data_IF_517889051031
#
_entry.id   IF_517889051031
#
_cell.length_a   1.000
_cell.length_b   1.000
_cell.length_c   1.000
_cell.angle_alpha   90.00
_cell.angle_beta   90.00
_cell.angle_gamma   90.00
#
_symmetry.space_group_name_H-M   'P 1'
#
loop_
_entity.id
_entity.type
_entity.pdbx_description
1 polymer ?
#
# COMPACT_ATOMS: atom_id res chain seq x y z
N UNK A 1 -11.03 -9.74 9.35
CA UNK A 1 -10.37 -9.75 8.53
C UNK A 1 -10.92 -10.48 7.24
N UNK A 2 -11.63 -9.95 5.84
CA UNK A 2 -12.52 -10.91 4.73
C UNK A 2 -11.20 -11.35 4.21
N UNK A 3 -11.54 -12.18 3.11
CA UNK A 3 -10.71 -13.49 2.59
C UNK A 3 -9.89 -12.47 1.43
N UNK A 4 -10.54 -11.34 1.00
CA UNK A 4 -9.09 -10.18 0.16
C UNK A 4 -8.52 -10.06 0.97
N UNK A 5 -8.49 -9.64 2.11
CA UNK A 5 -7.43 -9.04 3.33
C UNK A 5 -6.53 -10.06 3.50
N UNK A 6 -6.97 -11.21 4.11
CA UNK A 6 -6.10 -12.29 4.02
C UNK A 6 -5.19 -12.51 3.03
N UNK A 7 -5.62 -12.80 1.41
CA UNK A 7 -4.79 -12.95 0.43
C UNK A 7 -3.91 -12.44 0.31
N UNK A 8 -4.05 -10.85 0.00
CA UNK A 8 -3.13 -9.72 0.29
C UNK A 8 -1.49 -9.58 1.24
N UNK A 9 -2.60 -10.07 2.89
CA UNK A 9 -1.39 -10.16 4.02
C UNK A 9 -0.50 -11.29 4.12
N UNK A 10 -1.45 -12.28 3.40
CA UNK A 10 -0.51 -13.99 3.87
C UNK A 10 0.02 -14.04 2.42
N UNK A 11 0.42 -13.20 1.26
CA UNK A 11 1.30 -12.90 -0.37
C UNK A 11 2.33 -13.02 0.82
N UNK A 12 3.00 -14.87 0.91
CA UNK A 12 3.96 -15.11 1.23
C UNK A 12 5.30 -14.13 0.85
N UNK A 13 5.70 -12.92 0.90
CA UNK A 13 6.96 -12.87 0.51
C UNK A 13 8.01 -13.09 1.66
N UNK A 14 8.85 -14.51 1.08
CA UNK A 14 10.44 -15.20 1.78
C UNK A 14 11.23 -14.11 2.36
N UNK A 15 11.83 -15.10 3.75
CA UNK A 15 12.76 -13.92 4.34
C UNK A 15 13.71 -13.10 3.44
N UNK A 16 13.85 -12.12 3.61
CA UNK A 16 15.06 -11.27 2.70
C UNK A 16 15.75 -10.30 3.56
N UNK A 17 16.81 -9.87 2.99
CA UNK A 17 17.27 -8.98 3.84
C UNK A 17 17.04 -7.46 3.59
N UNK A 18 15.68 -6.94 3.36
CA UNK A 18 14.69 -6.41 2.63
C UNK A 18 13.97 -5.91 3.72
N UNK A 19 13.95 -4.89 5.06
CA UNK A 19 12.93 -4.69 5.99
C UNK A 19 12.04 -3.31 5.49
N UNK A 20 11.01 -3.75 5.43
CA UNK A 20 9.79 -2.34 5.62
C UNK A 20 9.30 -2.33 6.77
N UNK A 21 9.41 -0.69 7.56
CA UNK A 21 8.32 -0.47 8.23
C UNK A 21 7.38 0.41 7.89
N UNK A 22 6.04 -0.13 8.53
CA UNK A 22 5.11 0.83 8.01
C UNK A 22 4.01 1.35 9.15
N UNK A 23 3.35 2.42 8.79
CA UNK A 23 2.25 2.66 10.20
C UNK A 23 1.31 3.75 9.58
N UNK A 24 0.26 3.93 10.63
CA UNK A 24 -0.43 5.23 10.53
C UNK A 24 -0.26 6.01 11.47
N UNK A 25 -0.79 7.10 10.95
CA UNK A 25 -0.48 8.79 11.85
C UNK A 25 -1.56 8.27 13.52
N UNK A 26 -2.00 7.27 13.36
CA UNK A 26 -2.95 7.18 15.29
C UNK A 26 -2.31 6.22 15.40
N UNK A 27 -1.45 6.11 16.83
CA UNK A 27 -1.32 4.71 17.58
C UNK A 27 -2.39 4.08 17.89
N UNK A 28 -3.50 3.89 17.63
CA UNK A 28 -4.90 3.50 18.04
C UNK A 28 -4.90 3.08 16.92
N UNK A 29 -4.52 3.06 15.48
CA UNK A 29 -5.25 3.04 14.42
C UNK A 29 -7.02 3.37 13.71
N UNK A 30 -7.20 4.48 14.60
CA UNK A 30 -9.36 3.91 14.96
C UNK A 30 -9.36 5.57 14.08
N UNK A 31 -10.20 5.47 13.16
CA UNK A 31 -10.35 6.66 12.40
C UNK A 31 -12.10 6.78 12.37
N UNK A 32 -12.57 8.21 12.21
CA UNK A 32 -13.95 8.24 11.44
C UNK A 32 -14.22 8.12 10.05
N UNK A 33 -14.94 8.27 9.87
CA UNK A 33 -15.22 7.84 8.03
C UNK A 33 -14.96 9.54 7.55
N UNK A 34 -14.12 9.43 6.91
CA UNK A 34 -13.77 10.63 6.24
C UNK A 34 -12.64 11.66 6.49
N UNK A 35 -12.26 11.22 8.02
CA UNK A 35 -11.13 11.78 8.49
C UNK A 35 -10.06 11.43 8.06
N UNK A 36 -8.98 12.55 7.72
CA UNK A 36 -7.69 12.27 7.10
C UNK A 36 -6.60 11.66 7.94
N UNK A 37 -6.05 10.88 7.28
CA UNK A 37 -4.91 9.80 7.34
C UNK A 37 -3.76 9.57 7.17
N UNK A 38 -2.52 9.72 7.25
CA UNK A 38 -1.10 9.24 6.60
C UNK A 38 -0.78 8.07 7.15
N UNK A 39 -0.07 7.44 5.62
CA UNK A 39 0.77 6.07 6.11
C UNK A 39 2.10 6.57 6.00
N UNK A 40 2.55 6.06 6.68
CA UNK A 40 4.19 6.49 6.65
C UNK A 40 5.24 5.07 6.33
N UNK A 41 6.01 4.99 5.49
CA UNK A 41 6.63 3.88 4.92
C UNK A 41 8.26 3.61 4.78
N UNK A 42 9.34 3.05 5.84
CA UNK A 42 10.70 3.40 5.97
C UNK A 42 11.20 1.89 5.37
N UNK A 43 12.46 2.14 4.35
CA UNK A 43 12.56 0.58 4.22
C UNK A 43 14.33 0.62 4.63
N UNK A 44 15.37 -0.40 4.94
CA UNK A 44 16.16 -0.45 5.52
C UNK A 44 17.18 -0.13 4.55
N UNK A 45 17.43 -0.69 3.30
CA UNK A 45 17.38 -0.77 1.71
C UNK A 45 17.05 0.51 0.60
N UNK A 46 17.88 0.44 -0.14
CA UNK A 46 17.13 1.71 -1.71
C UNK A 46 16.60 0.33 -2.14
N UNK A 47 14.71 0.99 -2.19
CA UNK A 47 13.94 -0.06 -3.09
C UNK A 47 12.37 0.45 -3.48
N UNK A 48 11.78 -0.22 -4.41
CA UNK A 48 11.01 -0.10 -4.67
C UNK A 48 9.63 0.15 -4.14
N UNK A 49 8.70 0.81 -3.73
CA UNK A 49 7.69 0.69 -2.49
C UNK A 49 6.25 0.50 -3.28
N UNK A 50 5.29 -0.01 -3.26
CA UNK A 50 3.55 0.10 -3.49
C UNK A 50 2.66 -0.08 -2.03
N UNK A 51 2.09 1.18 -2.16
CA UNK A 51 1.14 1.12 -1.23
C UNK A 51 -0.17 0.81 -1.45
N UNK A 52 -0.97 -0.02 -1.17
CA UNK A 52 -2.45 -1.17 -1.22
C UNK A 52 -3.22 -0.78 0.07
N UNK A 53 -4.24 0.05 -0.76
CA UNK A 53 -5.72 0.01 0.44
C UNK A 53 -6.80 -0.81 -0.02
N UNK A 54 -6.99 -1.81 0.88
CA UNK A 54 -8.00 -2.98 0.90
C UNK A 54 -9.14 -3.07 1.55
N UNK A 55 -10.28 -2.15 1.08
CA UNK A 55 -11.19 -1.96 2.13
C UNK A 55 -12.08 -3.32 2.03
N UNK A 56 -13.02 -3.41 2.91
CA UNK A 56 -13.57 -4.66 3.64
C UNK A 56 -14.65 -5.25 2.45
N UNK A 57 -15.07 -3.93 1.36
CA UNK A 57 -16.11 -4.90 0.62
C UNK A 57 -15.11 -5.62 -0.56
N UNK A 58 -13.96 -5.39 -0.45
CA UNK A 58 -12.53 -5.96 -1.38
C UNK A 58 -12.32 -4.83 -2.09
N UNK A 59 -12.86 -3.85 -2.56
CA UNK A 59 -12.39 -3.13 -3.28
C UNK A 59 -10.73 -2.49 -2.75
N UNK A 60 -9.90 -2.26 -4.13
CA UNK A 60 -8.36 -2.32 -3.59
C UNK A 60 -8.00 -0.88 -4.54
N UNK A 61 -7.37 -0.02 -3.59
CA UNK A 61 -6.59 1.61 -4.20
C UNK A 61 -5.13 1.45 -4.46
N UNK A 62 -4.62 1.58 -4.97
CA UNK A 62 -3.18 1.58 -5.06
C UNK A 62 -2.79 3.22 -4.97
N UNK A 63 -2.67 3.74 -3.10
CA UNK A 63 -2.44 4.76 -2.74
C UNK A 63 -0.89 5.05 -3.01
N UNK A 64 -0.07 4.17 -3.51
CA UNK A 64 1.44 4.91 -3.63
C UNK A 64 1.98 3.60 -5.28
N UNK A 65 2.54 3.95 -6.03
CA UNK A 65 2.88 5.38 -6.45
C UNK A 65 1.59 6.05 -6.90
N UNK A 66 1.47 7.59 -6.99
CA UNK A 66 0.12 7.78 -7.06
C UNK A 66 0.68 9.06 -8.32
N UNK A 67 -0.55 9.99 -8.76
CA UNK A 67 -0.34 10.96 -9.46
C UNK A 67 0.53 11.97 -8.67
N UNK A 68 0.78 11.92 -7.85
CA UNK A 68 1.15 13.28 -7.23
C UNK A 68 2.78 13.15 -6.74
N UNK A 69 3.29 11.94 -6.18
CA UNK A 69 4.46 11.07 -6.34
C UNK A 69 4.44 9.87 -6.52
N UNK A 70 4.81 10.04 -7.90
CA UNK A 70 4.82 9.05 -9.30
C UNK A 70 6.42 8.15 -8.92
N UNK A 71 7.14 8.94 -8.17
CA UNK A 71 8.83 7.90 -7.94
C UNK A 71 8.35 6.79 -7.18
N UNK A 72 7.94 5.52 -7.16
CA UNK A 72 8.53 4.19 -6.31
C UNK A 72 9.15 4.31 -5.98
N UNK A 73 10.58 4.68 -6.32
CA UNK A 73 11.47 4.40 -5.62
C UNK A 73 11.88 5.52 -4.39
N UNK A 74 12.34 4.70 -3.44
CA UNK A 74 12.38 5.21 -2.16
C UNK A 74 13.90 4.75 -1.58
N UNK A 75 14.53 5.48 -0.99
CA UNK A 75 15.98 5.47 -0.60
C UNK A 75 16.00 5.17 0.89
N UNK A 76 16.82 4.34 1.03
CA UNK A 76 17.38 3.18 2.78
C UNK A 76 17.10 4.54 3.70
N UNK A 77 16.65 4.38 4.36
CA UNK A 77 16.46 5.18 6.14
C UNK A 77 15.70 6.39 5.75
N UNK A 78 15.12 6.53 4.54
CA UNK A 78 14.07 8.00 4.46
C UNK A 78 12.62 7.49 4.86
N UNK A 79 11.53 7.75 5.43
CA UNK A 79 10.15 7.90 5.56
C UNK A 79 9.64 8.51 4.31
N UNK A 80 8.65 7.41 3.74
CA UNK A 80 8.00 8.28 2.74
C UNK A 80 7.17 8.40 3.83
N UNK A 81 6.07 9.32 3.52
CA UNK A 81 4.61 9.61 3.98
C UNK A 81 3.39 9.87 2.64
N UNK A 82 2.71 9.33 2.60
CA UNK A 82 1.61 9.29 1.91
C UNK A 82 0.14 10.11 2.58
N UNK A 83 -0.66 10.86 2.26
CA UNK A 83 -0.25 12.27 1.55
C UNK A 83 1.27 12.84 1.76
N UNK A 84 2.07 13.36 0.49
CA UNK A 84 2.90 14.31 0.91
C UNK A 84 1.95 15.24 1.49
N UNK A 85 3.36 15.73 2.69
CA UNK A 85 2.98 16.88 3.71
C UNK A 85 2.11 18.01 2.71
N UNK A 86 3.01 18.48 1.81
CA UNK A 86 2.62 19.62 1.07
C UNK A 86 1.73 19.43 0.05
N UNK A 87 0.84 18.41 -0.16
CA UNK A 87 -0.19 17.70 -1.25
C UNK A 87 -1.33 18.30 -0.57
N UNK A 88 -2.17 19.00 -1.83
CA UNK A 88 -3.64 19.18 -1.93
C UNK A 88 -4.74 17.65 -1.58
N UNK A 89 -4.22 16.86 -2.26
CA UNK A 89 -5.20 15.44 -2.19
C UNK A 89 -4.75 14.59 -0.91
N UNK A 90 -5.82 15.23 0.17
CA UNK A 90 -6.07 14.16 1.82
C UNK A 90 -6.68 12.50 1.53
N UNK A 91 -5.63 11.85 2.03
CA UNK A 91 -6.22 10.32 1.81
C UNK A 91 -6.74 10.58 3.17
N UNK A 92 -7.97 9.78 2.97
CA UNK A 92 -8.80 10.13 3.80
C UNK A 92 -9.29 8.40 4.41
N UNK A 93 -10.05 8.34 5.48
CA UNK A 93 -10.63 7.06 6.27
C UNK A 93 -11.89 6.71 5.23
N UNK A 94 -11.99 5.40 4.83
CA UNK A 94 -13.25 5.08 4.17
C UNK A 94 -14.53 4.96 5.05
N UNK A 95 -15.48 4.43 4.51
CA UNK A 95 -17.01 4.45 4.91
C UNK A 95 -17.15 2.63 6.05
N UNK A 96 -16.29 1.74 5.75
CA UNK A 96 -16.80 0.52 6.34
C UNK A 96 -14.92 -0.07 7.18
N UNK A 97 -15.14 -0.50 8.30
CA UNK A 97 -13.95 -0.84 9.01
C UNK A 97 -14.16 -2.58 8.74
N UNK A 98 -12.93 -3.38 8.80
CA UNK A 98 -11.53 -2.77 8.69
C UNK A 98 -11.08 -2.34 7.73
N UNK A 99 -10.38 -1.60 7.00
CA UNK A 99 -9.36 -1.24 5.98
C UNK A 99 -8.40 -1.77 6.54
N UNK A 100 -7.73 -2.32 5.45
CA UNK A 100 -6.05 -3.30 5.22
C UNK A 100 -5.13 -2.46 4.59
N UNK A 101 -4.37 -1.46 4.72
CA UNK A 101 -3.16 -1.44 4.59
C UNK A 101 -1.95 -1.96 4.16
N UNK A 102 -1.46 -2.55 2.94
CA UNK A 102 -0.33 -3.48 2.62
C UNK A 102 0.39 -2.48 2.01
N UNK A 103 1.57 -2.66 2.18
CA UNK A 103 2.98 -1.90 1.88
C UNK A 103 3.76 -2.96 1.65
N UNK A 104 4.48 -2.73 0.21
CA UNK A 104 5.10 -4.07 0.03
C UNK A 104 6.69 -3.71 -0.97
N UNK A 105 7.75 -3.85 -1.10
CA UNK A 105 8.83 -3.03 -1.32
C UNK A 105 9.55 -4.60 -1.72
N UNK A 106 10.74 -3.71 -3.07
CA UNK A 106 11.48 -4.89 -3.53
C UNK A 106 12.48 -4.11 -4.21
N UNK A 107 13.61 -4.71 -4.33
CA UNK A 107 14.93 -4.32 -4.76
C UNK A 107 14.64 -4.23 -6.17
N UNK A 108 14.22 -4.68 -6.79
CA UNK A 108 13.79 -4.25 -8.32
C UNK A 108 12.50 -3.76 -8.58
N UNK A 109 12.49 -2.86 -9.72
CA UNK A 109 11.02 -1.47 -10.10
C UNK A 109 10.60 -2.37 -10.76
N UNK A 110 10.57 -3.93 -11.74
CA UNK A 110 10.18 -4.00 -12.83
C UNK A 110 8.55 -4.78 -12.85
N UNK A 111 8.29 -4.59 -11.29
CA UNK A 111 6.88 -5.14 -11.09
C UNK A 111 5.76 -3.68 -11.61
N UNK A 112 4.45 -4.47 -12.28
CA UNK A 112 3.50 -2.95 -12.54
C UNK A 112 3.18 -2.15 -11.33
N UNK A 113 3.34 -3.24 -10.54
CA UNK A 113 2.71 -2.18 -8.93
C UNK A 113 3.77 -0.77 -8.66
N UNK A 114 5.10 -0.92 -9.09
CA UNK A 114 5.85 0.14 -9.11
C UNK A 114 5.63 1.08 -10.43
N UNK A 115 5.13 0.76 -11.19
CA UNK A 115 4.90 1.68 -12.60
C UNK A 115 3.11 1.79 -13.14
N UNK A 116 2.40 1.13 -12.42
CA UNK A 116 0.97 1.89 -12.22
C UNK A 116 0.75 3.43 -11.96
N UNK A 117 0.52 4.16 -12.99
CA UNK A 117 0.23 5.32 -13.16
C UNK A 117 -1.77 5.24 -13.11
N UNK A 118 -2.29 6.54 -12.21
CA UNK A 118 -3.76 6.42 -12.35
C UNK A 118 -3.97 7.42 -13.70
N UNK A 119 -5.34 7.33 -14.18
CA UNK A 119 -5.61 7.04 -15.12
C UNK A 119 -6.60 8.52 -15.22
N UNK A 120 -6.18 9.70 -16.09
CA UNK A 120 -6.73 11.15 -15.78
C UNK A 120 -6.51 11.75 -15.23
N UNK A 121 -7.52 12.45 -14.21
CA UNK A 121 -7.23 13.14 -12.82
C UNK A 121 -6.78 12.67 -11.59
N UNK A 122 -7.36 11.32 -11.78
CA UNK A 122 -7.07 10.46 -10.43
C UNK A 122 -6.11 10.91 -9.07
N UNK A 123 -6.39 10.94 -8.51
CA UNK A 123 -5.28 10.94 -7.32
C UNK A 123 -4.34 9.70 -7.10
N UNK A 124 -5.52 8.43 -7.19
CA UNK A 124 -4.61 6.98 -6.92
C UNK A 124 -5.43 6.35 -7.71
N UNK A 125 -4.55 4.78 -8.16
CA UNK A 125 -4.96 3.66 -8.92
C UNK A 125 -5.81 2.96 -8.01
N UNK A 126 -7.40 3.39 -8.68
CA UNK A 126 -8.46 1.88 -8.59
C UNK A 126 -8.01 0.78 -9.23
N UNK A 127 -7.63 -0.23 -8.39
CA UNK A 127 -7.23 -1.69 -9.17
C UNK A 127 -8.50 -2.60 -9.03
N UNK A 128 -9.41 -2.04 -8.86
CA UNK A 128 -10.82 -2.56 -8.57
C UNK A 128 -11.44 -3.74 -7.31
N UNK A 129 -11.99 -4.30 -7.36
CA UNK A 129 -12.39 -5.60 -6.43
C UNK A 129 -11.20 -6.61 -6.58
N UNK A 130 -10.43 -7.19 -4.96
CA UNK A 130 -9.65 -8.16 -4.78
C UNK A 130 -10.45 -9.20 -5.25
N UNK A 131 -10.10 -9.51 -5.95
CA UNK A 131 -10.22 -11.13 -6.81
C UNK A 131 -9.01 -11.95 -6.20
N UNK A 132 -9.09 -13.70 -6.07
CA UNK A 132 -8.27 -14.05 -5.70
C UNK A 132 -7.05 -14.12 -7.29
N UNK A 133 -7.59 -13.74 -8.25
CA UNK A 133 -6.58 -13.61 -9.59
C UNK A 133 -5.80 -11.89 -9.14
N UNK A 134 -6.57 -10.89 -8.64
CA UNK A 134 -5.46 -10.35 -8.40
C UNK A 134 -4.63 -10.12 -7.61
N UNK A 135 -5.28 -10.75 -6.51
CA UNK A 135 -4.04 -11.18 -5.66
C UNK A 135 -3.04 -12.13 -6.06
N UNK A 136 -3.26 -13.32 -7.19
CA UNK A 136 -2.51 -14.12 -7.53
C UNK A 136 -1.25 -12.86 -8.94
N UNK A 137 -2.02 -12.12 -9.09
CA UNK A 137 -1.28 -10.88 -10.52
C UNK A 137 -0.04 -10.72 -9.71
N UNK A 138 -1.03 -9.64 -8.41
CA UNK A 138 0.32 -8.93 -7.65
C UNK A 138 1.18 -9.71 -6.96
N UNK A 139 1.04 -10.99 -6.93
CA UNK A 139 2.24 -12.01 -6.02
C UNK A 139 2.75 -12.65 -7.19
N UNK A 140 2.42 -12.86 -8.47
CA UNK A 140 3.34 -13.37 -9.49
C UNK A 140 4.11 -12.31 -10.16
N UNK A 141 3.77 -10.84 -10.68
CA UNK A 141 4.39 -9.86 -10.67
C UNK A 141 5.52 -9.53 -9.14
N UNK A 142 5.45 -9.41 -8.44
CA UNK A 142 6.69 -9.29 -7.39
C UNK A 142 7.47 -10.74 -7.10
N UNK A 143 6.79 -11.47 -7.90
CA UNK A 143 7.85 -13.16 -7.35
C UNK A 143 9.13 -13.01 -9.16
N UNK A 144 8.35 -12.60 -10.21
CA UNK A 144 9.11 -12.36 -11.50
C UNK A 144 9.63 -11.24 -11.73
N UNK A 145 9.71 -9.92 -11.47
CA UNK A 145 10.18 -8.88 -11.35
C UNK A 145 10.45 -7.87 -10.01
N UNK A 146 9.86 -8.32 -8.74
CA UNK A 146 10.72 -7.66 -7.54
C UNK A 146 11.92 -7.99 -7.40
N UNK A 147 12.66 -8.97 -8.05
CA UNK A 147 14.20 -8.71 -8.02
C UNK A 147 14.33 -10.04 -6.74
N UNK A 148 15.57 -10.20 -6.13
CA UNK A 148 16.27 -11.02 -5.15
C UNK A 148 15.55 -10.89 -3.95
N UNK A 149 15.08 -9.62 -3.23
CA UNK A 149 14.69 -9.18 -1.95
C UNK A 149 12.93 -8.71 -2.07
N UNK A 150 12.36 -9.23 -1.22
CA UNK A 150 11.07 -8.55 -1.13
C UNK A 150 10.54 -8.62 0.03
N UNK A 151 9.53 -7.00 0.49
CA UNK A 151 9.56 -7.22 1.76
C UNK A 151 8.19 -6.57 1.77
N UNK A 152 6.77 -7.10 3.26
CA UNK A 152 5.57 -6.66 3.36
C UNK A 152 5.35 -6.13 4.52
N UNK A 153 4.57 -5.16 4.99
CA UNK A 153 4.19 -4.52 5.83
C UNK A 153 2.93 -4.67 5.95
N UNK A 154 1.50 -4.95 6.94
CA UNK A 154 0.10 -5.15 6.55
C UNK A 154 -0.07 -3.94 7.79
N UNK A 155 -0.86 -2.93 7.70
CA UNK A 155 -1.41 -2.50 9.00
C UNK A 155 -2.89 -2.44 8.90
N UNK A 156 -3.77 -2.27 10.18
CA UNK A 156 -5.17 -2.79 10.09
C UNK A 156 -6.10 -1.36 10.60
N UNK A 157 -6.26 -0.54 9.84
CA UNK A 157 -7.15 0.59 10.44
C UNK A 157 -8.53 0.26 10.99
N UNK A 158 -9.54 0.84 11.80
CA UNK A 158 -10.37 0.34 12.16
C UNK A 158 -11.29 1.70 11.81
N UNK A 159 -12.25 1.67 11.34
CA UNK A 159 -13.00 2.79 10.78
C UNK A 159 -14.41 2.35 12.17
N UNK A 160 -14.84 3.66 12.86
CA UNK A 160 -15.93 3.73 14.08
C UNK A 160 -16.78 4.66 13.58
N UNK A 161 -17.96 4.62 13.63
CA UNK A 161 -18.84 5.80 13.56
C UNK A 161 -19.74 5.85 14.94
N UNK A 162 -19.30 7.36 15.69
CA UNK A 162 -19.54 7.75 16.74
C UNK A 162 -21.64 7.13 16.73
#
# INVERSE_FOLDING_TARGET
MTAAQKFIAEMQIGPSGLVIAGGVDRANRTYRPGEPMTVSVRVNKDAYVAVLRVRRSGETTLLFPNRLQPKAAVVANTSLQIPASDTAAPLTAGKTSPELIEIVAATAGGSWLFTKAPSGDAAFVELGATTRALAKEIATSLRSHGGSETAAASQIVLIRPN
#
